data_IF_908953632018
#
_entry.id   IF_908953632018
#
_cell.length_a   1.000
_cell.length_b   1.000
_cell.length_c   1.000
_cell.angle_alpha   90.00
_cell.angle_beta   90.00
_cell.angle_gamma   90.00
#
_symmetry.space_group_name_H-M   'P 1'
#
loop_
_entity.id
_entity.type
_entity.pdbx_description
1 polymer ?
#
# COMPACT_ATOMS: atom_id res chain seq x y z
N UNK A 1 -13.11 9.95 21.31
CA UNK A 1 -12.84 8.40 21.08
C UNK A 1 -12.17 8.16 20.52
N UNK A 2 -10.98 7.43 21.12
CA UNK A 2 -10.17 6.82 20.52
C UNK A 2 -10.30 5.76 20.17
N UNK A 3 -10.06 4.96 19.06
CA UNK A 3 -10.57 4.35 18.07
C UNK A 3 -9.75 2.81 18.46
N UNK A 4 -10.23 1.54 18.43
CA UNK A 4 -9.84 0.37 19.16
C UNK A 4 -8.27 0.42 18.20
N UNK A 5 -8.08 0.54 17.17
CA UNK A 5 -6.68 0.84 16.24
C UNK A 5 -5.73 1.75 16.83
N UNK A 6 -5.78 2.79 17.29
CA UNK A 6 -4.77 3.27 17.46
C UNK A 6 -4.73 3.44 19.08
N UNK A 7 -5.15 2.60 19.81
CA UNK A 7 -5.12 2.25 21.31
C UNK A 7 -4.15 0.94 21.12
N UNK A 8 -4.13 -0.17 19.84
CA UNK A 8 -2.98 -1.11 19.67
C UNK A 8 -1.98 -0.61 19.21
N UNK A 9 -1.95 0.22 18.40
CA UNK A 9 -0.43 1.08 17.48
C UNK A 9 0.10 1.47 18.66
N UNK A 10 -0.88 2.02 19.56
CA UNK A 10 -0.25 3.19 20.56
C UNK A 10 0.59 2.38 22.03
N UNK A 11 -0.30 1.22 21.83
CA UNK A 11 0.61 0.05 23.11
C UNK A 11 1.46 -0.71 22.50
N UNK A 12 1.69 -1.17 20.88
CA UNK A 12 3.45 -1.15 20.34
C UNK A 12 4.28 -0.20 20.66
N UNK A 13 3.94 1.30 20.72
CA UNK A 13 4.61 1.49 20.89
C UNK A 13 5.40 2.13 22.27
N UNK A 14 4.19 1.66 23.37
CA UNK A 14 4.94 1.18 24.70
C UNK A 14 5.59 0.63 24.76
N UNK A 15 5.67 -0.98 24.65
CA UNK A 15 6.21 -1.56 24.19
C UNK A 15 7.89 -1.41 23.98
N UNK A 16 7.53 -0.92 22.76
CA UNK A 16 8.88 -0.98 21.98
C UNK A 16 9.51 0.41 23.15
N UNK A 17 9.31 1.41 23.51
CA UNK A 17 10.06 2.33 24.72
C UNK A 17 10.75 1.52 25.59
N UNK A 18 9.38 0.52 26.25
CA UNK A 18 10.57 -0.18 27.83
C UNK A 18 10.94 -1.50 27.35
N UNK A 19 11.18 -2.22 26.36
CA UNK A 19 12.22 -2.29 25.94
C UNK A 19 13.78 -1.41 25.38
N UNK A 20 13.19 -0.68 24.70
CA UNK A 20 14.61 0.17 24.44
C UNK A 20 15.18 0.74 26.04
N UNK A 21 14.22 1.33 26.75
CA UNK A 21 14.76 1.49 28.23
C UNK A 21 15.37 0.28 29.03
N UNK A 22 14.79 -1.04 28.99
CA UNK A 22 14.80 -1.96 29.31
C UNK A 22 16.37 -2.79 28.95
N UNK A 23 16.55 -1.81 27.50
CA UNK A 23 18.28 -2.49 26.77
C UNK A 23 19.39 -1.58 27.46
N UNK A 24 19.17 -0.38 28.24
CA UNK A 24 20.49 0.58 28.79
C UNK A 24 19.85 1.88 27.57
N UNK A 25 18.89 2.03 26.58
CA UNK A 25 18.73 3.25 25.87
C UNK A 25 18.25 4.41 26.99
N UNK A 26 18.80 5.59 26.71
CA UNK A 26 18.72 6.78 27.45
C UNK A 26 17.47 7.59 26.86
N UNK A 27 16.24 8.23 27.50
CA UNK A 27 15.45 9.02 26.89
C UNK A 27 15.88 10.16 26.50
N UNK A 28 16.07 10.61 25.74
CA UNK A 28 16.26 12.22 24.91
C UNK A 28 14.78 13.38 25.05
N UNK A 29 14.89 14.42 25.19
CA UNK A 29 13.87 15.29 24.25
C UNK A 29 13.39 15.52 22.93
N UNK A 30 12.42 15.10 22.35
CA UNK A 30 11.74 13.96 21.43
C UNK A 30 11.51 15.34 20.81
N UNK A 31 11.86 15.33 19.09
CA UNK A 31 11.79 17.12 18.48
C UNK A 31 10.38 16.91 17.70
N UNK A 32 10.02 18.29 17.41
CA UNK A 32 8.44 18.47 17.28
C UNK A 32 8.05 17.01 16.37
N UNK A 33 6.61 16.81 17.04
CA UNK A 33 5.82 15.70 16.72
C UNK A 33 6.34 14.56 17.07
N UNK A 34 7.30 14.22 17.66
CA UNK A 34 7.71 12.59 18.06
C UNK A 34 7.22 12.73 19.49
N UNK A 35 7.14 11.68 19.69
CA UNK A 35 6.37 11.23 21.10
C UNK A 35 7.40 10.73 22.28
N UNK A 36 8.75 10.15 21.66
CA UNK A 36 9.94 9.32 22.23
C UNK A 36 10.76 9.69 20.99
N UNK A 37 12.30 9.66 21.69
CA UNK A 37 13.84 9.73 21.16
C UNK A 37 14.46 8.94 22.35
N UNK A 38 15.08 8.08 21.53
CA UNK A 38 16.39 6.96 22.49
C UNK A 38 17.56 7.28 22.34
N UNK A 39 18.73 7.33 23.17
CA UNK A 39 19.91 6.72 22.35
C UNK A 39 20.96 6.04 23.14
N UNK A 40 21.40 5.11 22.69
CA UNK A 40 22.41 4.06 22.84
C UNK A 40 23.62 4.02 22.38
N UNK A 41 24.37 4.74 23.20
CA UNK A 41 25.78 5.03 22.49
C UNK A 41 25.75 6.48 21.02
N UNK A 42 25.92 6.05 20.13
CA UNK A 42 25.86 6.30 18.76
C UNK A 42 24.77 6.42 18.02
N UNK A 43 24.17 5.46 18.84
CA UNK A 43 22.40 5.52 17.93
C UNK A 43 21.62 5.77 18.16
N UNK A 44 20.55 6.15 17.57
CA UNK A 44 19.08 7.29 17.98
C UNK A 44 18.22 6.57 17.15
N UNK A 45 17.11 6.47 18.12
CA UNK A 45 15.84 6.24 17.29
C UNK A 45 14.97 7.17 17.74
N UNK A 46 13.89 7.70 16.90
CA UNK A 46 12.70 8.42 17.30
C UNK A 46 10.89 7.91 16.74
N UNK A 47 10.47 7.84 17.97
CA UNK A 47 9.12 7.53 17.17
C UNK A 47 7.89 8.45 17.62
N UNK A 48 7.39 8.80 16.63
CA UNK A 48 6.38 9.74 15.85
C UNK A 48 4.91 9.16 16.40
N UNK A 49 4.32 10.67 16.49
CA UNK A 49 3.04 10.56 16.90
C UNK A 49 2.25 9.51 15.29
N UNK A 50 3.11 9.42 14.24
CA UNK A 50 2.46 9.05 13.03
C UNK A 50 2.45 7.10 13.22
N UNK A 51 3.18 6.80 14.20
CA UNK A 51 3.77 5.40 13.92
C UNK A 51 4.65 5.54 13.47
N UNK A 52 5.61 5.82 13.09
CA UNK A 52 6.79 6.03 12.54
C UNK A 52 7.97 5.88 13.06
N UNK A 53 8.85 5.45 12.79
CA UNK A 53 10.27 5.07 13.65
C UNK A 53 11.53 5.34 12.62
N UNK A 54 12.48 5.57 13.26
CA UNK A 54 13.24 6.78 12.48
C UNK A 54 14.39 6.77 13.31
N UNK A 55 15.69 5.69 12.33
CA UNK A 55 17.19 5.13 13.24
C UNK A 55 18.01 6.42 12.17
N UNK A 56 18.76 7.40 13.51
CA UNK A 56 19.71 7.47 13.28
C UNK A 56 20.97 7.03 14.13
N UNK A 57 22.25 7.70 13.95
CA UNK A 57 23.40 7.19 14.28
C UNK A 57 24.06 6.78 13.35
N UNK A 58 25.04 6.07 13.84
CA UNK A 58 25.91 5.24 13.62
C UNK A 58 26.51 3.77 14.39
N UNK A 59 27.06 2.74 13.70
CA UNK A 59 28.09 1.71 13.81
C UNK A 59 26.46 0.72 14.31
N UNK A 60 27.38 -0.04 15.24
CA UNK A 60 26.45 -1.15 15.85
C UNK A 60 25.21 -0.61 16.72
N UNK A 61 25.41 0.28 17.72
CA UNK A 61 24.66 1.15 18.31
C UNK A 61 23.07 1.19 17.62
N UNK A 62 23.22 1.63 16.30
CA UNK A 62 22.07 1.66 15.78
C UNK A 62 21.33 0.39 14.91
N UNK A 63 22.37 -0.51 15.28
CA UNK A 63 21.45 -1.84 14.44
C UNK A 63 20.83 -2.61 16.03
N UNK A 64 21.48 -2.34 17.20
CA UNK A 64 21.13 -3.09 18.36
C UNK A 64 20.00 -2.36 18.59
N UNK A 65 19.63 -1.09 18.48
CA UNK A 65 18.49 -0.63 18.31
C UNK A 65 17.52 -0.81 17.50
N UNK A 66 17.67 -1.01 16.56
CA UNK A 66 16.85 -1.41 15.46
C UNK A 66 16.18 -2.83 15.53
N UNK A 67 17.23 -3.99 16.09
CA UNK A 67 16.84 -5.40 16.52
C UNK A 67 16.21 -5.61 17.63
N UNK A 68 16.18 -4.69 18.65
CA UNK A 68 15.33 -4.12 19.57
C UNK A 68 13.79 -4.02 19.29
N UNK A 69 13.84 -2.81 18.44
CA UNK A 69 12.68 -2.47 18.04
C UNK A 69 11.61 -3.70 17.14
N UNK A 70 12.61 -4.16 16.02
CA UNK A 70 12.11 -5.30 15.26
C UNK A 70 11.99 -6.69 15.99
N UNK A 71 11.82 -7.10 17.47
CA UNK A 71 11.93 -7.74 18.31
C UNK A 71 10.44 -7.67 18.48
N UNK A 72 10.19 -6.36 18.98
CA UNK A 72 9.23 -6.45 19.74
C UNK A 72 8.18 -5.88 18.88
N UNK A 73 8.53 -5.33 17.34
CA UNK A 73 7.12 -5.03 16.61
C UNK A 73 7.08 -6.25 15.65
N UNK A 74 7.70 -7.64 15.86
CA UNK A 74 7.36 -8.74 15.01
C UNK A 74 6.47 -9.72 15.85
N UNK A 75 6.36 -9.40 17.24
CA UNK A 75 6.51 -10.42 18.15
C UNK A 75 5.01 -10.36 18.39
N UNK A 76 4.25 -11.77 18.55
CA UNK A 76 2.98 -11.91 18.38
C UNK A 76 1.90 -11.72 17.67
N UNK A 77 2.45 -11.14 16.48
CA UNK A 77 2.51 -10.87 15.19
C UNK A 77 1.56 -12.11 14.21
N UNK A 78 0.58 -11.91 13.29
CA UNK A 78 -0.20 -13.13 12.36
C UNK A 78 0.99 -13.16 11.57
N UNK A 79 1.42 -14.73 11.42
CA UNK A 79 2.62 -14.91 10.48
C UNK A 79 1.78 -15.62 9.32
N UNK A 80 0.51 -15.87 9.64
CA UNK A 80 -0.67 -16.70 8.31
C UNK A 80 0.16 -16.14 7.23
N UNK A 81 1.12 -17.62 6.09
CA UNK A 81 0.69 -16.97 4.40
C UNK A 81 -0.30 -16.53 3.95
N UNK A 82 -0.09 -15.47 3.71
CA UNK A 82 -1.24 -14.99 2.83
C UNK A 82 -1.38 -13.76 1.59
N UNK A 83 -2.27 -13.67 1.03
CA UNK A 83 -1.82 -12.93 -0.25
C UNK A 83 -2.92 -11.36 0.50
N UNK A 84 -2.46 -10.49 0.20
CA UNK A 84 -2.97 -8.85 0.70
C UNK A 84 -3.05 -8.60 -0.65
N UNK A 85 -4.87 -7.45 -0.89
CA UNK A 85 -4.81 -7.18 -2.19
C UNK A 85 -5.13 -5.50 -2.40
N UNK A 86 -5.19 -4.24 -3.03
CA UNK A 86 -5.16 -3.45 -2.64
C UNK A 86 -5.40 -2.75 -4.98
N UNK A 87 -6.01 -1.37 -4.92
CA UNK A 87 -5.79 -0.91 -6.39
C UNK A 87 -5.60 0.78 -5.72
N UNK A 88 -4.82 0.84 -7.20
CA UNK A 88 -5.24 2.55 -6.99
C UNK A 88 -5.28 3.19 -8.13
N UNK A 89 -5.83 4.52 -8.38
CA UNK A 89 -6.37 4.82 -9.64
C UNK A 89 -8.02 4.51 -9.95
N UNK A 90 -8.03 4.07 -9.22
CA UNK A 90 -9.85 4.09 -9.33
C UNK A 90 -10.93 4.55 -9.42
N UNK A 91 -10.92 6.21 -8.54
CA UNK A 91 -11.47 6.71 -8.82
C UNK A 91 -10.91 8.06 -9.04
N UNK A 92 -9.89 8.18 -9.86
CA UNK A 92 -8.94 9.46 -10.66
C UNK A 92 -9.12 9.50 -11.98
N UNK A 93 -9.82 10.56 -12.57
CA UNK A 93 -10.14 11.03 -13.96
C UNK A 93 -8.80 10.28 -14.73
N UNK A 94 -7.65 10.87 -14.65
CA UNK A 94 -6.65 10.77 -15.37
C UNK A 94 -5.51 9.46 -15.27
N UNK A 95 -4.70 9.33 -16.02
CA UNK A 95 -3.51 7.79 -15.40
C UNK A 95 -4.47 6.95 -15.50
N UNK A 96 -3.65 5.43 -15.46
CA UNK A 96 -4.02 4.08 -15.30
C UNK A 96 -4.95 3.83 -14.31
N UNK A 97 -5.64 2.49 -14.14
CA UNK A 97 -5.95 1.93 -12.54
C UNK A 97 -4.82 0.52 -12.62
N UNK A 98 -4.88 0.72 -11.70
CA UNK A 98 -3.91 -0.40 -10.98
C UNK A 98 -4.34 -1.82 -9.75
N UNK A 99 -4.15 -2.78 -10.40
CA UNK A 99 -4.30 -3.93 -8.78
C UNK A 99 -3.32 -4.45 -9.12
N UNK A 100 -2.87 -4.21 -7.24
CA UNK A 100 -1.91 -5.48 -7.05
C UNK A 100 -2.36 -6.09 -6.05
N UNK A 101 -1.87 -7.72 -5.93
CA UNK A 101 -1.62 -8.41 -5.18
C UNK A 101 -0.49 -9.28 -4.78
N UNK A 102 -0.42 -9.40 -3.19
CA UNK A 102 1.26 -9.38 -2.56
C UNK A 102 0.51 -10.76 -1.90
N UNK A 103 1.65 -11.62 -2.39
CA UNK A 103 1.76 -12.75 -1.12
C UNK A 103 2.77 -13.10 -0.21
N UNK A 104 2.97 -13.00 1.30
CA UNK A 104 3.79 -13.26 2.01
C UNK A 104 3.89 -14.50 2.62
N UNK A 105 4.84 -15.26 3.24
CA UNK A 105 4.96 -15.88 3.88
C UNK A 105 5.85 -15.59 5.73
N UNK A 106 5.91 -16.23 6.20
CA UNK A 106 6.35 -15.77 7.69
C UNK A 106 7.27 -14.51 7.79
N UNK A 107 8.51 -15.30 6.83
CA UNK A 107 9.36 -14.42 6.67
C UNK A 107 9.31 -13.20 5.94
N UNK A 108 8.39 -12.31 5.17
CA UNK A 108 7.84 -11.75 4.65
C UNK A 108 7.29 -10.93 4.99
N UNK A 109 6.03 -11.76 5.87
CA UNK A 109 5.23 -11.10 6.69
C UNK A 109 6.09 -10.24 7.86
N UNK A 110 7.04 -10.76 8.57
CA UNK A 110 7.99 -9.86 9.33
C UNK A 110 8.57 -8.56 8.72
N UNK A 111 9.44 -8.82 7.26
CA UNK A 111 10.17 -8.09 6.81
C UNK A 111 8.99 -6.62 6.51
N UNK A 112 8.34 -6.86 5.89
CA UNK A 112 6.95 -5.94 5.56
C UNK A 112 6.93 -4.97 6.87
N UNK A 113 6.62 -6.35 8.13
CA UNK A 113 6.51 -4.91 9.58
C UNK A 113 7.81 -3.88 10.01
N UNK A 114 9.21 -4.82 9.76
CA UNK A 114 9.96 -3.73 9.97
C UNK A 114 10.14 -2.86 9.22
N UNK A 115 9.65 -2.91 7.51
CA UNK A 115 10.04 -1.53 6.27
C UNK A 115 8.86 -0.78 6.85
N UNK A 116 7.89 -0.90 7.96
CA UNK A 116 7.13 0.09 8.36
C UNK A 116 5.79 0.35 7.22
N UNK A 117 5.68 -0.53 6.38
CA UNK A 117 4.18 -0.50 5.86
C UNK A 117 3.17 -0.49 6.34
N UNK A 118 2.47 1.03 5.77
CA UNK A 118 1.56 1.64 6.77
C UNK A 118 0.38 1.94 5.52
N UNK A 119 -0.84 2.41 5.52
CA UNK A 119 -1.66 3.40 4.81
C UNK A 119 -0.64 4.19 3.77
N UNK A 120 -0.84 3.54 2.59
CA UNK A 120 -0.11 4.25 1.25
C UNK A 120 -0.46 5.58 1.02
N UNK A 121 -1.77 6.24 1.76
CA UNK A 121 -2.09 8.15 1.01
C UNK A 121 -1.42 8.90 2.41
N UNK A 122 -0.76 7.98 3.64
CA UNK A 122 0.22 8.98 4.26
C UNK A 122 1.56 9.22 4.25
N UNK A 123 2.20 8.37 3.07
CA UNK A 123 3.15 8.37 2.75
C UNK A 123 3.67 9.60 1.21
N UNK A 124 4.64 10.00 1.02
CA UNK A 124 5.59 10.88 0.04
C UNK A 124 5.70 10.07 -1.30
N UNK A 125 4.94 10.94 -3.11
CA UNK A 125 5.24 9.64 -3.95
C UNK A 125 7.23 8.91 -3.80
N UNK A 126 7.53 9.70 -3.35
CA UNK A 126 9.36 9.51 -3.41
C UNK A 126 9.10 8.12 -2.74
N UNK A 127 8.69 8.19 -1.06
CA UNK A 127 8.76 7.27 -0.26
C UNK A 127 7.80 6.22 -0.87
N UNK A 128 6.80 6.05 -1.27
CA UNK A 128 5.70 4.83 -1.72
C UNK A 128 6.85 3.97 -3.05
N UNK A 129 7.29 5.14 -3.70
CA UNK A 129 8.27 4.63 -5.14
C UNK A 129 9.35 3.64 -3.95
N UNK A 130 10.12 4.44 -3.29
CA UNK A 130 11.22 3.40 -2.79
C UNK A 130 10.56 2.23 -1.53
N UNK A 131 9.55 2.61 -0.86
CA UNK A 131 8.84 1.18 -0.35
C UNK A 131 8.89 0.01 -1.26
N UNK A 132 7.73 0.26 -2.67
CA UNK A 132 7.48 -0.60 -3.48
C UNK A 132 8.37 -1.42 -3.90
N UNK A 133 9.81 -0.59 -4.39
CA UNK A 133 11.10 -1.58 -4.57
C UNK A 133 11.24 -2.56 -3.36
N UNK A 134 11.78 -1.69 -2.21
CA UNK A 134 12.11 -2.45 -1.34
C UNK A 134 10.67 -4.02 -1.29
N UNK A 135 9.48 -3.61 -0.93
CA UNK A 135 8.48 -4.76 -1.01
C UNK A 135 8.73 -5.96 -1.66
N UNK A 136 9.02 -5.38 -3.05
CA UNK A 136 9.38 -6.64 -4.14
C UNK A 136 10.81 -7.46 -4.21
N UNK A 137 11.76 -7.10 -2.91
CA UNK A 137 12.75 -7.64 -2.98
C UNK A 137 12.22 -8.38 -1.85
N UNK A 138 11.51 -8.79 -0.86
CA UNK A 138 10.93 -9.52 0.06
C UNK A 138 9.75 -10.22 -0.04
N UNK A 139 9.10 -9.93 -1.17
CA UNK A 139 7.78 -10.33 -0.99
C UNK A 139 7.25 -11.09 -2.81
N UNK A 140 6.47 -11.79 -3.17
CA UNK A 140 5.89 -12.30 -4.00
C UNK A 140 4.58 -11.03 -4.31
N UNK A 141 4.54 -11.29 -5.68
CA UNK A 141 3.42 -10.46 -6.42
C UNK A 141 2.50 -10.34 -7.79
N UNK A 142 1.76 -10.30 -8.08
CA UNK A 142 1.46 -9.60 -9.23
C UNK A 142 0.37 -8.59 -9.46
N UNK A 143 0.84 -8.23 -10.16
CA UNK A 143 0.25 -6.47 -10.56
C UNK A 143 -0.43 -6.06 -11.99
N UNK A 144 -1.43 -5.93 -12.20
CA UNK A 144 -2.55 -5.61 -13.67
C UNK A 144 -2.48 -4.05 -13.23
N UNK A 145 -1.55 -3.27 -14.44
CA UNK A 145 -1.93 -2.03 -14.98
C UNK A 145 -2.62 -1.95 -15.91
N UNK A 146 -3.51 -1.05 -15.87
CA UNK A 146 -4.44 -1.05 -17.27
C UNK A 146 -4.13 0.57 -17.34
N UNK A 147 -3.43 0.75 -18.56
CA UNK A 147 -3.08 2.28 -19.00
C UNK A 147 -4.42 2.36 -19.53
N UNK A 148 -4.96 3.85 -19.85
CA UNK A 148 -5.92 4.51 -20.24
C UNK A 148 -6.71 3.91 -21.27
N UNK A 149 -6.05 4.25 -22.47
CA UNK A 149 -6.42 2.96 -23.82
C UNK A 149 -7.05 1.69 -23.58
N UNK A 150 -6.36 0.89 -22.69
CA UNK A 150 -6.75 -0.42 -22.01
C UNK A 150 -8.16 -0.44 -21.42
N UNK A 151 -7.91 0.52 -20.35
CA UNK A 151 -9.09 0.42 -19.30
C UNK A 151 -10.00 0.61 -20.25
N UNK A 152 -10.33 1.90 -20.92
CA UNK A 152 -11.82 2.17 -21.51
C UNK A 152 -12.09 1.42 -22.61
N UNK A 153 -11.00 0.80 -23.45
CA UNK A 153 -11.32 -0.86 -24.15
C UNK A 153 -12.08 -1.68 -23.16
N UNK A 154 -11.67 -2.33 -22.32
CA UNK A 154 -12.29 -3.04 -21.15
C UNK A 154 -13.32 -2.33 -20.88
N UNK A 155 -13.67 -1.56 -20.23
CA UNK A 155 -14.99 -0.74 -19.60
C UNK A 155 -15.98 -0.21 -20.20
N UNK A 156 -15.60 -0.36 -21.71
CA UNK A 156 -16.95 -0.39 -22.54
C UNK A 156 -17.37 -1.91 -23.02
N UNK A 157 -16.63 -2.75 -22.36
CA UNK A 157 -17.22 -4.10 -22.44
C UNK A 157 -18.05 -4.19 -20.93
N UNK A 158 -17.33 -4.22 -20.33
CA UNK A 158 -18.61 -4.33 -18.90
C UNK A 158 -19.01 -3.38 -18.10
N UNK A 159 -19.05 -2.29 -18.48
CA UNK A 159 -19.98 -0.97 -18.25
C UNK A 159 -19.93 -0.60 -17.33
N UNK A 160 -19.14 -1.28 -15.98
CA UNK A 160 -19.02 -1.13 -14.54
C UNK A 160 -17.99 -1.26 -14.38
N UNK A 161 -17.41 -0.54 -13.26
CA UNK A 161 -15.70 -0.61 -12.85
C UNK A 161 -15.78 -1.96 -11.98
N UNK A 162 -16.52 -1.86 -11.26
CA UNK A 162 -16.18 -3.01 -10.14
C UNK A 162 -16.30 -4.49 -11.11
N UNK A 163 -17.16 -4.41 -11.78
CA UNK A 163 -17.11 -5.99 -12.88
C UNK A 163 -15.74 -6.04 -13.33
N UNK A 164 -15.19 -5.05 -13.57
CA UNK A 164 -13.82 -5.14 -14.16
C UNK A 164 -12.77 -5.55 -13.25
N UNK A 165 -13.24 -4.80 -12.16
CA UNK A 165 -12.37 -4.76 -10.55
C UNK A 165 -12.61 -6.45 -10.32
N UNK A 166 -13.77 -7.01 -10.40
CA UNK A 166 -13.49 -8.72 -9.63
C UNK A 166 -12.77 -9.70 -10.68
N UNK A 167 -12.65 -9.02 -12.52
CA UNK A 167 -12.28 -9.94 -13.35
C UNK A 167 -10.46 -9.49 -12.92
N UNK A 168 -10.42 -8.47 -13.08
CA UNK A 168 -8.74 -8.25 -12.46
C UNK A 168 -7.76 -8.95 -11.45
N UNK A 169 -8.85 -8.70 -10.25
CA UNK A 169 -8.85 -9.35 -8.95
C UNK A 169 -8.58 -10.94 -8.72
N UNK A 170 -9.65 -11.30 -9.54
CA UNK A 170 -9.65 -12.97 -9.76
C UNK A 170 -8.20 -13.59 -10.36
N UNK A 171 -8.15 -13.10 -11.64
CA UNK A 171 -7.05 -12.95 -12.26
C UNK A 171 -5.48 -13.27 -11.94
N UNK A 172 -5.37 -11.99 -10.83
CA UNK A 172 -4.07 -11.94 -9.75
C UNK A 172 -4.08 -13.08 -8.77
N UNK A 173 -5.49 -13.43 -8.19
CA UNK A 173 -5.47 -14.13 -6.58
C UNK A 173 -5.05 -15.49 -6.96
N UNK A 174 -5.76 -15.70 -8.29
CA UNK A 174 -5.98 -16.72 -8.45
C UNK A 174 -4.63 -17.66 -9.26
N UNK A 175 -3.46 -16.87 -9.74
CA UNK A 175 -1.89 -17.00 -10.36
C UNK A 175 -1.78 -17.28 -9.22
N UNK A 176 -1.45 -16.66 -7.76
CA UNK A 176 -0.81 -16.76 -6.78
C UNK A 176 -1.41 -17.79 -5.86
N UNK A 177 -2.67 -18.05 -5.57
CA UNK A 177 -3.32 -19.42 -5.19
C UNK A 177 -2.53 -20.45 -5.57
N UNK A 178 -2.77 -20.51 -7.03
CA UNK A 178 -2.11 -21.74 -7.54
C UNK A 178 -0.19 -21.90 -7.38
N UNK A 179 0.11 -20.92 -7.36
CA UNK A 179 1.39 -20.79 -7.29
C UNK A 179 1.97 -21.01 -5.67
N UNK A 180 1.83 -20.56 -4.94
CA UNK A 180 2.08 -20.24 -3.76
C UNK A 180 1.05 -21.22 -2.62
N UNK A 181 0.05 -21.49 -2.61
CA UNK A 181 -1.04 -22.05 -1.66
C UNK A 181 -1.13 -21.77 -0.31
N UNK A 182 -1.45 -20.18 -0.49
CA UNK A 182 -1.94 -19.26 1.06
C UNK A 182 -2.94 -19.56 1.42
N UNK A 183 -2.87 -19.73 3.02
CA UNK A 183 -4.05 -19.78 4.02
C UNK A 183 -5.14 -19.18 4.13
N UNK A 184 -4.99 -17.45 3.38
CA UNK A 184 -5.62 -16.74 3.90
C UNK A 184 -5.77 -15.47 2.67
N UNK A 185 -6.71 -15.04 1.83
CA UNK A 185 -6.56 -13.89 0.62
C UNK A 185 -7.64 -12.87 1.93
N UNK A 186 -6.78 -11.28 1.68
CA UNK A 186 -7.71 -10.57 2.19
C UNK A 186 -7.72 -9.36 0.86
N UNK A 187 -8.81 -9.00 0.92
CA UNK A 187 -9.05 -7.81 -0.34
C UNK A 187 -9.50 -6.56 0.67
N UNK A 188 -9.50 -5.43 0.13
CA UNK A 188 -9.86 -3.90 0.42
C UNK A 188 -11.49 -3.99 -0.42
N UNK A 189 -12.44 -3.80 0.25
CA UNK A 189 -14.12 -3.76 0.04
C UNK A 189 -14.23 -2.55 -1.24
N UNK A 190 -14.00 -2.82 -2.11
CA UNK A 190 -14.60 -1.78 -3.17
C UNK A 190 -16.18 -2.11 -4.18
N UNK A 191 -16.59 -3.18 -3.34
CA UNK A 191 -17.65 -3.29 -3.85
C UNK A 191 -18.58 -4.71 -3.26
N UNK A 192 -19.69 -4.68 -3.54
CA UNK A 192 -20.54 -5.93 -2.15
C UNK A 192 -20.00 -7.09 -2.91
N UNK A 193 -20.24 -7.80 -4.29
CA UNK A 193 -19.93 -8.47 -4.88
C UNK A 193 -18.95 -9.54 -4.83
N UNK A 194 -17.39 -9.09 -4.87
CA UNK A 194 -16.33 -9.29 -4.62
C UNK A 194 -16.23 -10.51 -3.75
N UNK A 195 -16.84 -10.74 -2.58
CA UNK A 195 -16.95 -11.80 -1.61
C UNK A 195 -17.36 -12.90 -2.15
N UNK A 196 -18.16 -12.69 -2.83
CA UNK A 196 -19.03 -13.76 -2.95
C UNK A 196 -18.04 -14.29 -4.30
N UNK A 197 -17.85 -13.26 -5.73
CA UNK A 197 -17.37 -14.09 -6.21
C UNK A 197 -15.69 -14.51 -5.82
N UNK A 198 -14.91 -14.49 -5.50
CA UNK A 198 -13.94 -14.83 -4.68
C UNK A 198 -14.10 -16.40 -3.75
N UNK A 199 -15.20 -16.60 -3.08
CA UNK A 199 -15.30 -17.78 -3.09
C UNK A 199 -15.97 -18.69 -4.25
N UNK A 200 -17.12 -18.07 -4.63
CA UNK A 200 -17.51 -19.33 -5.97
C UNK A 200 -16.04 -19.45 -6.97
N UNK A 201 -15.12 -18.82 -7.07
CA UNK A 201 -13.92 -19.17 -8.18
C UNK A 201 -12.62 -19.70 -7.39
N UNK A 202 -12.25 -19.97 -5.78
CA UNK A 202 -11.40 -19.95 -5.08
C UNK A 202 -11.49 -21.14 -3.98
N UNK A 203 -10.32 -21.93 -3.81
CA UNK A 203 -10.58 -23.43 -3.13
C UNK A 203 -11.07 -23.45 -1.96
N UNK A 204 -12.09 -24.27 -1.10
CA UNK A 204 -12.24 -23.75 -0.25
C UNK A 204 -11.46 -23.83 1.05
N UNK A 205 -10.16 -24.15 0.95
CA UNK A 205 -9.06 -24.10 1.96
C UNK A 205 -8.45 -23.11 2.19
N UNK A 206 -9.01 -21.81 1.59
CA UNK A 206 -8.84 -20.75 1.48
C UNK A 206 -9.19 -19.95 2.40
N UNK A 207 -8.99 -19.02 3.45
CA UNK A 207 -10.26 -18.20 4.25
C UNK A 207 -10.09 -16.82 3.77
N UNK A 208 -11.41 -16.39 2.90
CA UNK A 208 -11.21 -14.87 2.32
C UNK A 208 -11.87 -14.20 3.01
N UNK A 209 -11.14 -13.05 3.14
CA UNK A 209 -11.73 -11.94 4.10
C UNK A 209 -11.53 -10.68 3.04
N UNK A 210 -12.94 -10.16 2.96
CA UNK A 210 -13.25 -9.34 2.62
C UNK A 210 -13.68 -8.03 3.30
N UNK A 211 -12.72 -6.58 3.71
CA UNK A 211 -13.19 -5.92 4.53
C UNK A 211 -12.90 -4.62 4.30
N UNK A 212 -13.47 -3.38 4.99
CA UNK A 212 -12.96 -1.97 4.72
C UNK A 212 -11.25 -1.60 5.28
N UNK A 213 -10.57 -0.90 4.81
CA UNK A 213 -9.68 -0.60 5.51
C UNK A 213 -8.23 -1.93 6.05
N UNK A 214 -8.87 -2.28 4.85
CA UNK A 214 -7.83 -3.89 5.31
C UNK A 214 -6.46 -3.67 5.00
N UNK A 215 -6.06 -2.27 4.83
CA UNK A 215 -4.41 -1.72 4.73
C UNK A 215 -4.27 -2.15 6.43
N UNK A 216 -4.96 -1.83 7.17
CA UNK A 216 -4.45 -2.49 8.75
C UNK A 216 -3.78 -3.72 8.99
N UNK A 217 -3.60 -4.28 7.97
CA UNK A 217 -3.16 -5.64 7.37
C UNK A 217 -1.70 -5.46 6.73
N UNK A 218 -0.52 -5.77 6.97
CA UNK A 218 0.38 -5.51 6.42
C UNK A 218 0.69 -5.98 5.34
N UNK A 219 0.24 -6.70 4.80
CA UNK A 219 0.04 -7.40 2.79
C UNK A 219 -0.82 -7.05 2.17
N UNK A 220 -1.63 -6.17 2.78
CA UNK A 220 -2.63 -5.25 2.44
C UNK A 220 -2.31 -3.98 2.19
N UNK A 221 -1.03 -3.39 3.20
CA UNK A 221 -0.67 -2.39 2.78
C UNK A 221 0.15 -2.12 1.96
N UNK A 222 0.96 -3.32 2.10
CA UNK A 222 2.56 -3.46 0.71
C UNK A 222 1.54 -3.45 -0.62
N UNK A 223 0.66 -4.20 -0.68
CA UNK A 223 -0.25 -4.07 -1.92
C UNK A 223 -0.72 -2.51 -2.39
N UNK A 224 -1.14 -1.87 -1.52
CA UNK A 224 -1.55 -0.46 -1.49
C UNK A 224 -0.56 0.53 -2.19
N UNK A 225 0.40 -0.13 -1.37
CA UNK A 225 1.95 0.50 -2.27
C UNK A 225 2.71 0.56 -3.18
N UNK A 226 2.49 -0.79 -3.75
CA UNK A 226 3.58 -1.60 -5.05
C UNK A 226 1.96 -1.14 -5.75
N UNK A 227 1.03 -0.99 -5.55
CA UNK A 227 -0.73 -0.32 -6.45
C UNK A 227 -0.10 1.19 -6.81
N UNK A 228 0.08 2.13 -5.95
CA UNK A 228 0.23 3.26 -6.15
C UNK A 228 1.18 3.73 -6.39
N UNK A 229 2.49 2.49 -6.70
CA UNK A 229 4.05 2.87 -6.92
C UNK A 229 3.66 2.84 -8.78
N UNK A 230 3.09 1.86 -8.73
CA UNK A 230 3.22 1.41 -10.41
C UNK A 230 2.45 2.27 -10.73
N UNK A 231 1.36 2.90 -10.41
CA UNK A 231 0.23 4.24 -10.75
C UNK A 231 1.01 5.00 -11.49
N UNK A 232 2.02 5.40 -10.34
CA UNK A 232 2.90 6.75 -10.49
C UNK A 232 4.16 6.70 -11.15
N UNK A 233 4.27 5.58 -11.76
CA UNK A 233 5.38 4.90 -12.70
C UNK A 233 4.52 5.76 -14.47
N UNK A 234 3.42 4.76 -14.40
CA UNK A 234 2.34 4.64 -15.55
C UNK A 234 2.00 6.16 -15.73
N UNK A 235 1.76 7.10 -14.85
CA UNK A 235 1.56 8.69 -15.19
C UNK A 235 2.87 8.91 -15.58
N UNK A 236 3.72 8.83 -14.74
CA UNK A 236 5.06 9.33 -15.39
C UNK A 236 5.72 9.06 -17.49
N UNK A 237 5.14 7.46 -17.45
CA UNK A 237 5.29 6.89 -19.06
C UNK A 237 3.98 7.97 -19.63
N UNK A 238 2.86 8.38 -19.42
CA UNK A 238 2.24 9.03 -20.02
C UNK A 238 2.35 10.48 -20.44
N UNK A 239 3.12 11.22 -19.07
CA UNK A 239 3.72 12.39 -18.98
C UNK A 239 5.13 12.81 -19.79
N UNK A 240 5.87 11.64 -19.93
CA UNK A 240 6.97 11.56 -21.22
C UNK A 240 6.21 11.74 -22.61
N UNK A 241 5.00 10.80 -22.59
CA UNK A 241 4.91 10.12 -24.12
C UNK A 241 4.31 11.45 -24.75
N UNK A 242 3.59 12.00 -23.55
CA UNK A 242 2.49 13.51 -24.62
C UNK A 242 3.10 14.68 -24.23
N UNK A 243 3.79 15.06 -23.35
CA UNK A 243 4.49 16.21 -23.08
C UNK A 243 3.45 16.87 -21.83
N UNK A 244 2.63 16.07 -21.67
CA UNK A 244 1.68 16.52 -20.57
C UNK A 244 1.95 16.20 -18.77
N UNK A 245 1.43 17.29 -18.10
CA UNK A 245 1.40 16.95 -16.84
C UNK A 245 0.30 15.93 -16.39
N UNK A 246 -0.08 14.99 -15.31
CA UNK A 246 -0.91 14.13 -15.50
C UNK A 246 -1.47 14.74 -14.01
N UNK A 247 -2.47 15.24 -13.71
CA UNK A 247 -3.16 15.93 -12.54
C UNK A 247 -3.51 14.44 -11.39
N UNK A 248 -2.98 15.17 -10.51
CA UNK A 248 -3.05 13.93 -9.16
C UNK A 248 -4.34 13.58 -8.60
N UNK A 249 -5.35 13.24 -8.78
CA UNK A 249 -6.72 13.20 -8.15
C UNK A 249 -7.94 14.50 -9.23
N UNK A 250 -8.81 14.64 -8.63
CA UNK A 250 -10.00 14.65 -9.48
C UNK A 250 -9.98 16.99 -9.04
N UNK A 251 -9.33 17.36 -8.26
CA UNK A 251 -9.32 18.65 -8.30
C UNK A 251 -10.18 19.51 -9.39
N UNK A 252 -11.09 19.89 -9.55
CA UNK A 252 -11.18 20.49 -10.49
C UNK A 252 -10.95 21.67 -11.30
N UNK A 253 -9.46 22.18 -10.61
CA UNK A 253 -9.21 23.33 -10.96
C UNK A 253 -7.75 22.62 -12.36
N UNK A 254 -7.04 21.49 -11.21
CA UNK A 254 -6.37 20.95 -12.11
C UNK A 254 -6.86 19.70 -13.49
N UNK A 255 -8.05 19.43 -12.93
CA UNK A 255 -8.37 18.76 -14.44
C UNK A 255 -8.88 19.83 -15.37
N UNK A 256 -9.46 20.88 -14.98
CA UNK A 256 -9.90 21.82 -16.06
C UNK A 256 -8.49 22.78 -17.16
N UNK A 257 -7.06 23.18 -16.30
CA UNK A 257 -6.07 23.04 -16.66
C UNK A 257 -5.78 22.12 -17.53
N UNK A 258 -5.86 20.94 -17.06
CA UNK A 258 -5.09 19.65 -17.88
C UNK A 258 -6.35 19.78 -19.36
N UNK A 259 -7.39 19.68 -19.34
CA UNK A 259 -7.94 19.32 -20.34
C UNK A 259 -7.43 21.25 -21.14
N UNK A 260 -7.37 21.98 -20.81
CA UNK A 260 -6.89 22.86 -21.64
C UNK A 260 -5.48 22.52 -22.20
N UNK A 261 -4.81 22.09 -21.47
CA UNK A 261 -3.48 21.17 -22.05
C UNK A 261 -3.25 20.44 -23.23
N UNK A 262 -4.31 19.72 -23.26
CA UNK A 262 -4.89 18.36 -24.01
C UNK A 262 -5.68 18.14 -25.45
N UNK A 263 -5.25 17.96 -26.51
CA UNK A 263 -6.07 17.88 -27.69
C UNK A 263 -6.93 16.67 -27.15
N UNK A 264 -8.54 16.95 -27.65
CA UNK A 264 -9.38 15.76 -27.75
C UNK A 264 -8.99 14.29 -28.04
N UNK A 265 -8.33 14.36 -29.23
CA UNK A 265 -7.49 12.81 -29.42
C UNK A 265 -7.07 12.37 -28.47
N UNK A 266 -6.35 12.84 -27.72
CA UNK A 266 -5.56 12.54 -26.89
C UNK A 266 -5.95 12.18 -25.19
N UNK A 267 -7.12 12.47 -25.32
CA UNK A 267 -7.87 11.79 -24.19
C UNK A 267 -8.17 10.36 -23.84
N UNK A 268 -8.55 9.42 -25.38
CA UNK A 268 -8.68 8.42 -25.11
C UNK A 268 -7.47 7.11 -24.53
N UNK A 269 -6.12 7.96 -24.16
CA UNK A 269 -4.52 7.28 -24.14
C UNK A 269 -4.05 8.03 -22.42
N UNK A 270 -5.14 9.18 -22.26
CA UNK A 270 -4.65 9.98 -20.87
C UNK A 270 -5.71 10.22 -19.75
N UNK A 271 -7.47 9.11 -20.34
CA UNK A 271 -8.05 9.44 -19.37
C UNK A 271 -9.12 8.39 -19.37
N UNK A 272 -10.02 8.35 -17.67
CA UNK A 272 -11.15 7.22 -18.52
C UNK A 272 -12.22 7.53 -18.83
N UNK A 273 -12.80 7.66 -20.47
CA UNK A 273 -13.71 8.33 -20.29
C UNK A 273 -15.04 8.16 -19.75
N UNK A 274 -15.35 7.15 -19.18
CA UNK A 274 -17.06 7.48 -18.78
C UNK A 274 -16.83 8.64 -17.91
N UNK A 275 -15.81 8.89 -17.10
CA UNK A 275 -16.01 9.54 -16.07
C UNK A 275 -16.74 11.27 -16.30
N UNK A 276 -17.94 11.54 -15.77
CA UNK A 276 -18.32 12.52 -16.12
C UNK A 276 -17.48 13.84 -15.33
N UNK A 277 -16.79 14.59 -15.97
CA UNK A 277 -15.88 15.87 -15.35
C UNK A 277 -17.00 16.76 -15.53
N UNK A 278 -17.65 17.67 -14.55
CA UNK A 278 -18.45 18.82 -14.73
C UNK A 278 -17.18 20.04 -14.58
N UNK A 279 -16.56 19.86 -15.47
CA UNK A 279 -15.43 20.99 -15.23
C UNK A 279 -15.22 22.09 -16.87
#
# INVERSE_FOLDING_TARGET
MVRREDKKENSRIEEVAKALESAGAVSENPPQHAIYRFRLGDGIVTIYKSGSIVYGGKGDDKEILKSIVDSVLTENVDITPRIGCDEAGKGEYAGPLVVACIYCDEPAVKELIKLGVKDSKKLSDEKVLRLADEIKKVAHGAVRVLMPQEYNRLYANYKNINRLLDVVYLSLIDKLVKKYKPKRVIVDKYGSGIKKKLCDNLPDSVDIVVVEKAESDPVVAAASIVARAEKLKGCQLLEKKFGVKIPSGNNKDQISHFLQSVSENMLPYLVKMHFNMNV
#
